data_IF_374787485213
#
_entry.id   IF_374787485213
#
_cell.length_a   1.000
_cell.length_b   1.000
_cell.length_c   1.000
_cell.angle_alpha   90.00
_cell.angle_beta   90.00
_cell.angle_gamma   90.00
#
_symmetry.space_group_name_H-M   'P 1'
#
loop_
_entity.id
_entity.type
_entity.pdbx_description
1 polymer ?
#
# COMPACT_ATOMS: atom_id res chain seq x y z
N UNK A 1 33.95 -0.10 -31.46
CA UNK A 1 33.41 -2.18 -31.26
C UNK A 1 33.89 -2.44 -29.80
N UNK A 2 35.02 -2.13 -29.82
CA UNK A 2 35.61 -1.93 -28.29
C UNK A 2 35.14 -2.38 -27.00
N UNK A 3 34.36 -1.13 -26.90
CA UNK A 3 33.38 -1.08 -25.60
C UNK A 3 32.32 -1.88 -25.07
N UNK A 4 31.92 -2.82 -26.34
CA UNK A 4 31.23 -3.85 -26.14
C UNK A 4 31.66 -4.98 -26.09
N UNK A 5 33.10 -5.39 -26.81
CA UNK A 5 33.45 -6.69 -26.10
C UNK A 5 34.47 -6.68 -24.43
N UNK A 6 34.50 -5.03 -23.65
CA UNK A 6 34.88 -5.12 -22.79
C UNK A 6 33.78 -5.18 -21.53
N UNK A 7 32.65 -5.04 -22.32
CA UNK A 7 31.98 -5.28 -21.08
C UNK A 7 31.66 -6.77 -20.57
N UNK A 8 31.44 -7.46 -22.07
CA UNK A 8 31.51 -9.26 -21.79
C UNK A 8 32.66 -10.20 -21.09
N UNK A 9 33.54 -9.20 -21.43
CA UNK A 9 34.88 -9.98 -20.78
C UNK A 9 34.77 -9.21 -19.24
N UNK A 10 34.47 -8.70 -18.95
CA UNK A 10 33.80 -8.10 -16.89
C UNK A 10 33.44 -9.23 -16.56
N UNK A 11 32.06 -9.57 -17.25
CA UNK A 11 31.01 -10.59 -17.07
C UNK A 11 31.09 -11.52 -16.52
N UNK A 12 32.07 -12.12 -18.05
CA UNK A 12 32.70 -13.24 -17.50
C UNK A 12 33.65 -13.60 -16.22
N UNK A 13 34.44 -12.83 -15.98
CA UNK A 13 35.59 -12.64 -15.16
C UNK A 13 34.56 -12.93 -13.85
N UNK A 14 33.70 -12.03 -13.15
CA UNK A 14 32.76 -11.96 -11.69
C UNK A 14 31.73 -13.67 -12.13
N UNK A 15 31.10 -14.19 -13.63
CA UNK A 15 30.83 -15.24 -13.55
C UNK A 15 31.93 -16.30 -12.70
N UNK A 16 33.11 -16.53 -13.34
CA UNK A 16 34.02 -17.46 -12.86
C UNK A 16 34.59 -16.71 -11.51
N UNK A 17 34.84 -15.79 -11.06
CA UNK A 17 35.34 -15.59 -9.41
C UNK A 17 33.92 -15.81 -8.43
N UNK A 18 32.43 -15.73 -9.06
CA UNK A 18 31.57 -16.77 -8.23
C UNK A 18 31.29 -17.83 -8.33
N UNK A 19 31.53 -18.78 -9.36
CA UNK A 19 31.94 -19.85 -9.46
C UNK A 19 32.92 -20.64 -8.78
N UNK A 20 34.22 -19.96 -8.19
CA UNK A 20 35.61 -20.24 -7.61
C UNK A 20 34.63 -21.03 -5.90
N UNK A 21 33.80 -20.24 -5.69
CA UNK A 21 33.22 -20.95 -4.72
C UNK A 21 32.47 -22.03 -4.26
N UNK A 22 32.28 -22.93 -3.64
CA UNK A 22 31.52 -24.62 -3.77
C UNK A 22 29.97 -23.88 -2.89
N UNK A 23 29.30 -23.06 -3.39
CA UNK A 23 28.31 -22.02 -2.83
C UNK A 23 27.06 -21.58 -4.11
N UNK A 24 26.19 -21.67 -4.28
CA UNK A 24 25.18 -21.49 -4.88
C UNK A 24 25.12 -19.99 -5.39
N UNK A 25 24.48 -19.64 -6.48
CA UNK A 25 24.40 -18.24 -6.75
C UNK A 25 23.69 -17.24 -5.55
N UNK A 26 23.26 -18.09 -5.32
CA UNK A 26 21.65 -17.23 -4.45
C UNK A 26 22.30 -17.31 -3.01
N UNK A 27 22.63 -18.53 -2.61
CA UNK A 27 23.69 -18.45 -1.33
C UNK A 27 24.72 -17.14 -1.13
N UNK A 28 25.62 -17.25 -2.00
CA UNK A 28 26.59 -16.06 -2.38
C UNK A 28 25.83 -14.99 -2.11
N UNK A 29 24.74 -14.14 -2.98
CA UNK A 29 24.08 -13.20 -2.76
C UNK A 29 23.38 -13.00 -1.23
N UNK A 30 22.92 -14.18 -0.59
CA UNK A 30 22.22 -14.08 0.78
C UNK A 30 23.38 -13.91 1.94
N UNK A 31 24.89 -14.29 1.56
CA UNK A 31 25.72 -13.90 2.54
C UNK A 31 25.88 -12.93 2.52
N UNK A 32 26.18 -12.32 0.86
CA UNK A 32 27.07 -10.73 0.55
C UNK A 32 25.81 -9.70 1.30
N UNK A 33 24.47 -9.93 1.22
CA UNK A 33 24.01 -9.14 1.94
C UNK A 33 23.80 -9.19 3.50
N UNK A 34 24.39 -10.32 4.16
CA UNK A 34 24.11 -10.10 5.39
C UNK A 34 25.62 -9.53 5.65
N UNK A 35 27.08 -9.54 5.02
CA UNK A 35 27.86 -8.97 5.36
C UNK A 35 27.65 -7.75 5.08
N UNK A 36 27.21 -7.10 4.17
CA UNK A 36 27.00 -6.04 3.55
C UNK A 36 26.25 -4.53 4.83
N UNK A 37 25.51 -5.67 5.33
CA UNK A 37 24.22 -5.48 6.39
C UNK A 37 24.89 -5.08 7.61
N UNK A 38 26.12 -6.53 8.32
CA UNK A 38 26.89 -6.15 9.02
C UNK A 38 28.30 -5.06 9.68
N UNK A 39 28.52 -5.12 8.47
CA UNK A 39 29.94 -4.29 8.09
C UNK A 39 29.47 -2.88 7.77
N UNK A 40 28.55 -2.63 6.53
CA UNK A 40 27.95 -1.47 6.48
C UNK A 40 26.62 -0.87 6.67
N UNK A 41 26.20 -0.81 7.85
CA UNK A 41 24.35 -0.96 7.75
C UNK A 41 23.95 0.22 7.45
N UNK A 42 24.62 1.06 7.71
CA UNK A 42 23.91 3.06 7.30
C UNK A 42 23.84 2.90 5.56
N UNK A 43 25.29 2.61 4.72
CA UNK A 43 25.28 2.77 3.47
C UNK A 43 24.72 1.49 2.81
N UNK A 44 24.41 0.28 3.54
CA UNK A 44 23.55 -0.41 2.86
C UNK A 44 22.15 -0.22 3.31
N UNK A 45 21.90 0.25 4.05
CA UNK A 45 20.36 0.69 4.31
C UNK A 45 19.98 2.09 3.01
N UNK A 46 20.77 2.81 2.82
CA UNK A 46 20.90 3.56 1.74
C UNK A 46 20.71 3.53 0.25
N UNK A 47 21.83 1.87 0.25
CA UNK A 47 21.81 1.54 -1.62
C UNK A 47 20.71 0.39 -1.72
N UNK A 48 20.35 0.09 -0.26
CA UNK A 48 19.23 -0.87 -0.24
C UNK A 48 17.93 -0.99 -1.52
N UNK A 49 17.57 0.46 -1.48
CA UNK A 49 16.53 0.97 -2.24
C UNK A 49 16.88 1.01 -3.19
N UNK A 50 18.30 1.17 -4.23
CA UNK A 50 18.68 0.90 -5.90
C UNK A 50 18.45 -0.92 -6.02
N UNK A 51 19.11 -1.26 -4.97
CA UNK A 51 19.28 -3.19 -5.18
C UNK A 51 17.41 -3.58 -5.23
N UNK A 52 16.96 -3.10 -4.54
CA UNK A 52 15.78 -3.51 -4.66
C UNK A 52 14.87 -3.26 -6.43
N UNK A 53 14.52 -2.04 -6.45
CA UNK A 53 14.49 -1.11 -7.55
C UNK A 53 15.50 -2.08 -8.71
N UNK A 54 16.62 -2.26 -9.04
CA UNK A 54 17.12 -2.97 -9.86
C UNK A 54 16.92 -4.82 -10.30
N UNK A 55 16.68 -5.17 -9.03
CA UNK A 55 15.47 -6.54 -8.96
C UNK A 55 14.68 -6.56 -9.66
N UNK A 56 13.68 -5.90 -9.39
CA UNK A 56 12.42 -5.02 -10.22
C UNK A 56 12.25 -4.74 -11.27
N UNK A 57 13.10 -3.60 -11.89
CA UNK A 57 13.09 -3.15 -13.09
C UNK A 57 13.10 -4.67 -14.05
N UNK A 58 12.34 -4.05 -15.03
CA UNK A 58 11.86 -5.06 -16.65
C UNK A 58 13.21 -5.28 -17.30
N UNK A 59 14.55 -4.89 -17.13
CA UNK A 59 15.83 -4.89 -17.46
C UNK A 59 16.34 -6.41 -17.04
N UNK A 60 16.10 -7.12 -15.86
CA UNK A 60 16.08 -8.21 -15.67
C UNK A 60 15.10 -8.96 -16.18
N UNK A 61 14.10 -8.93 -16.03
CA UNK A 61 12.78 -10.33 -16.23
C UNK A 61 12.80 -10.34 -17.67
N UNK A 62 13.17 -9.48 -18.75
CA UNK A 62 13.06 -9.48 -20.32
C UNK A 62 13.97 -10.33 -20.73
N UNK A 63 14.69 -11.01 -20.21
CA UNK A 63 15.94 -12.27 -20.67
C UNK A 63 15.32 -13.48 -20.23
N UNK A 64 13.83 -13.95 -19.74
CA UNK A 64 13.41 -15.22 -20.27
C UNK A 64 12.57 -15.21 -20.54
N UNK A 65 12.44 -15.18 -22.07
CA UNK A 65 11.24 -15.71 -22.75
C UNK A 65 9.46 -15.00 -23.02
N UNK A 66 9.31 -15.06 -24.17
CA UNK A 66 8.43 -14.43 -24.74
C UNK A 66 7.39 -15.40 -24.34
N UNK A 67 6.87 -14.96 -23.08
CA UNK A 67 5.30 -15.36 -22.68
C UNK A 67 4.38 -14.59 -21.50
N UNK A 68 3.65 -13.42 -22.15
CA UNK A 68 2.49 -13.09 -21.89
C UNK A 68 2.20 -12.81 -20.54
N UNK A 69 2.89 -12.24 -19.65
CA UNK A 69 1.77 -12.03 -18.26
C UNK A 69 1.65 -10.47 -18.41
N UNK A 70 0.48 -10.72 -18.77
CA UNK A 70 -0.84 -9.76 -18.55
C UNK A 70 -0.95 -9.53 -17.08
N UNK A 71 -0.69 -8.16 -16.34
CA UNK A 71 -0.78 -8.08 -14.99
C UNK A 71 -2.53 -7.70 -15.09
N UNK A 72 -3.24 -8.52 -14.93
CA UNK A 72 -4.73 -8.54 -15.27
C UNK A 72 -5.16 -9.66 -14.92
N UNK A 73 -4.66 -9.79 -13.44
CA UNK A 73 -5.63 -10.34 -12.53
C UNK A 73 -6.89 -10.01 -12.13
N UNK A 74 -7.69 -10.67 -13.56
CA UNK A 74 -9.35 -10.69 -13.02
C UNK A 74 -9.64 -10.92 -12.08
N UNK A 75 -9.78 -11.35 -11.13
CA UNK A 75 -10.41 -11.62 -10.04
C UNK A 75 -12.51 -11.54 -10.51
N UNK A 76 -12.88 -12.78 -11.33
CA UNK A 76 -13.97 -12.42 -11.52
C UNK A 76 -14.25 -12.38 -9.86
N UNK A 77 -14.80 -11.12 -9.59
CA UNK A 77 -16.55 -10.93 -8.52
C UNK A 77 -17.58 -11.01 -8.89
N UNK A 78 -18.06 -12.64 -9.08
CA UNK A 78 -19.61 -12.85 -9.08
C UNK A 78 -20.09 -12.22 -7.53
N UNK A 79 -20.83 -11.27 -7.54
CA UNK A 79 -21.78 -10.42 -6.32
C UNK A 79 -21.75 -9.25 -6.25
N UNK A 80 -23.07 -9.06 -6.74
CA UNK A 80 -23.94 -8.24 -6.73
C UNK A 80 -23.51 -6.54 -7.12
N UNK A 81 -23.83 -6.05 -8.47
CA UNK A 81 -23.67 -4.36 -8.64
C UNK A 81 -24.21 -3.80 -7.00
N UNK A 82 -25.59 -3.82 -6.46
CA UNK A 82 -25.82 -3.45 -6.20
C UNK A 82 -25.02 -2.78 -4.87
N UNK A 83 -24.00 -3.50 -3.93
CA UNK A 83 -22.96 -3.55 -2.76
C UNK A 83 -21.83 -2.44 -3.57
N UNK A 84 -21.92 -2.17 -4.32
CA UNK A 84 -20.91 -0.97 -4.85
C UNK A 84 -21.44 0.22 -5.26
N UNK A 85 -22.22 0.20 -5.17
CA UNK A 85 -23.32 1.77 -5.25
C UNK A 85 -23.42 2.14 -3.70
N UNK A 86 -23.89 1.54 -2.75
CA UNK A 86 -23.43 2.07 -1.18
C UNK A 86 -22.22 2.51 -0.86
N UNK A 87 -21.35 1.84 -0.83
CA UNK A 87 -20.07 2.20 -0.82
C UNK A 87 -19.55 3.79 -1.34
N UNK A 88 -19.93 4.10 -2.65
CA UNK A 88 -19.89 4.82 -3.37
C UNK A 88 -20.65 5.89 -2.65
N UNK A 89 -21.74 5.72 -2.43
CA UNK A 89 -22.85 6.74 -2.05
C UNK A 89 -22.29 7.76 -0.46
N UNK A 90 -21.77 6.39 0.60
CA UNK A 90 -21.22 6.69 1.87
C UNK A 90 -19.86 7.77 1.33
N UNK A 91 -19.12 7.09 0.10
CA UNK A 91 -17.57 7.76 -0.06
C UNK A 91 -18.29 9.35 -0.39
N UNK A 92 -18.80 8.97 -1.50
CA UNK A 92 -19.37 10.26 -2.28
C UNK A 92 -19.99 11.91 -1.23
N UNK A 93 -20.87 11.24 -0.27
CA UNK A 93 -21.11 12.04 0.95
C UNK A 93 -22.07 12.95 0.73
N UNK A 94 -23.56 12.34 -0.05
CA UNK A 94 -24.54 12.41 -0.79
C UNK A 94 -25.79 13.25 0.58
N UNK A 95 -25.31 12.36 1.49
CA UNK A 95 -26.79 12.23 2.39
C UNK A 95 -26.74 13.64 3.04
N UNK A 96 -27.64 14.37 2.20
CA UNK A 96 -28.43 16.06 3.12
C UNK A 96 -29.61 15.04 3.88
N UNK A 97 -29.19 14.96 5.03
CA UNK A 97 -30.62 15.44 5.93
C UNK A 97 -31.25 14.14 6.11
N UNK A 98 -31.40 13.40 7.15
CA UNK A 98 -32.62 12.51 7.89
C UNK A 98 -31.83 11.80 9.19
N UNK A 99 -32.57 13.00 10.36
CA UNK A 99 -33.28 12.24 11.53
C UNK A 99 -32.20 12.29 12.74
N UNK A 100 -32.02 12.82 13.59
CA UNK A 100 -32.02 13.41 15.03
C UNK A 100 -32.35 11.94 15.90
N UNK A 101 -31.68 10.98 16.57
CA UNK A 101 -31.90 10.16 17.86
C UNK A 101 -30.75 10.88 18.78
N UNK A 102 -30.98 10.58 19.91
CA UNK A 102 -30.39 11.01 21.15
C UNK A 102 -29.50 10.11 21.65
N UNK A 103 -28.77 10.46 22.48
CA UNK A 103 -27.71 9.75 23.63
C UNK A 103 -26.58 8.54 22.96
N UNK A 104 -25.31 8.33 23.36
CA UNK A 104 -24.98 8.31 24.78
C UNK A 104 -23.51 9.21 24.38
N UNK A 105 -22.84 10.11 25.10
CA UNK A 105 -22.24 11.09 25.53
C UNK A 105 -20.84 11.18 26.59
N UNK A 106 -20.02 10.60 25.84
CA UNK A 106 -18.89 10.23 26.72
C UNK A 106 -17.50 9.71 25.86
N UNK A 107 -17.62 8.48 25.54
CA UNK A 107 -16.44 8.10 25.00
C UNK A 107 -16.10 7.65 23.75
N UNK A 108 -17.31 7.70 22.85
CA UNK A 108 -17.38 8.27 21.22
C UNK A 108 -17.11 9.30 20.60
N UNK A 109 -17.11 10.36 21.17
CA UNK A 109 -16.67 11.76 20.90
C UNK A 109 -15.16 11.91 20.31
N UNK A 110 -14.31 10.72 21.22
CA UNK A 110 -12.46 10.96 21.42
C UNK A 110 -12.19 10.54 20.43
N UNK A 111 -12.68 9.79 19.24
CA UNK A 111 -12.43 9.02 18.11
C UNK A 111 -12.84 9.75 16.74
N UNK A 112 -13.58 10.48 17.20
CA UNK A 112 -14.69 11.48 14.97
C UNK A 112 -13.31 12.60 15.54
N UNK A 113 -13.27 13.47 16.52
CA UNK A 113 -12.27 14.36 16.20
C UNK A 113 -11.00 13.81 15.92
N UNK A 114 -10.17 12.93 16.54
CA UNK A 114 -8.67 12.30 16.21
C UNK A 114 -9.17 11.96 14.75
N UNK A 115 -10.48 11.39 14.20
CA UNK A 115 -10.09 10.74 12.74
C UNK A 115 -10.38 12.21 11.61
N UNK A 116 -10.73 13.13 12.28
CA UNK A 116 -11.03 14.57 11.38
C UNK A 116 -9.34 14.80 11.47
N UNK A 117 -8.71 15.05 12.72
CA UNK A 117 -7.32 15.58 12.71
C UNK A 117 -6.33 14.63 11.85
N UNK A 118 -6.82 13.52 11.45
CA UNK A 118 -5.99 12.50 10.73
C UNK A 118 -6.26 12.92 9.11
N UNK A 119 -7.71 13.14 9.12
CA UNK A 119 -8.23 13.49 7.38
C UNK A 119 -7.81 14.66 7.09
N UNK A 120 -7.55 15.77 7.94
CA UNK A 120 -7.01 17.11 7.70
C UNK A 120 -5.39 16.93 7.15
N UNK A 121 -4.75 15.83 8.04
CA UNK A 121 -3.47 15.76 7.08
C UNK A 121 -3.26 14.78 5.96
N UNK A 122 -4.20 13.92 5.39
CA UNK A 122 -4.54 13.53 4.48
C UNK A 122 -4.89 14.16 3.23
N UNK A 123 -5.54 14.81 3.35
CA UNK A 123 -5.74 16.03 2.66
C UNK A 123 -4.96 17.03 2.15
N UNK A 124 -4.22 17.56 3.41
CA UNK A 124 -2.98 18.29 3.28
C UNK A 124 -1.68 17.91 2.27
N UNK A 125 -1.56 16.44 2.56
CA UNK A 125 -0.71 15.81 1.77
C UNK A 125 -1.16 15.10 0.69
N UNK A 126 -2.03 14.88 0.08
CA UNK A 126 -3.33 14.52 -1.25
C UNK A 126 -1.91 15.02 -2.28
N UNK A 127 -0.93 14.11 -2.89
CA UNK A 127 0.02 15.04 -4.31
C UNK A 127 1.29 15.38 -3.73
N UNK A 128 1.69 15.44 -2.28
CA UNK A 128 2.90 15.77 -2.35
C UNK A 128 3.29 14.63 -2.05
N UNK A 129 4.90 14.37 -2.86
CA UNK A 129 5.87 12.99 -2.87
C UNK A 129 7.01 13.51 -2.45
N UNK A 130 6.59 14.09 -1.40
CA UNK A 130 8.05 14.62 -0.48
C UNK A 130 7.89 13.68 0.94
N UNK A 131 9.20 13.28 1.38
CA UNK A 131 9.28 11.74 1.96
C UNK A 131 8.95 12.23 3.25
N UNK A 132 8.90 13.39 3.96
CA UNK A 132 8.05 14.09 5.03
C UNK A 132 6.55 13.86 4.94
N UNK A 133 6.43 14.18 3.87
CA UNK A 133 4.65 13.57 3.28
C UNK A 133 4.27 12.64 3.51
N UNK A 134 5.17 11.35 2.99
CA UNK A 134 5.17 9.63 2.83
C UNK A 134 4.99 9.63 4.46
N UNK A 135 6.54 9.65 5.05
CA UNK A 135 5.95 9.48 6.57
C UNK A 135 4.59 9.19 7.27
N UNK A 136 4.42 10.90 6.97
CA UNK A 136 3.42 11.42 8.14
C UNK A 136 2.05 10.83 7.33
N UNK A 137 1.98 10.40 6.29
CA UNK A 137 0.86 9.80 5.72
C UNK A 137 0.79 8.28 6.03
N UNK A 138 1.86 7.60 6.09
CA UNK A 138 1.85 6.63 6.73
C UNK A 138 1.27 6.20 8.13
N UNK A 139 2.23 7.03 8.70
CA UNK A 139 1.70 6.81 10.11
C UNK A 139 0.22 7.10 10.34
N UNK A 140 -0.63 8.37 9.94
CA UNK A 140 -1.72 8.63 10.27
C UNK A 140 -2.62 7.33 9.12
N UNK A 141 -2.42 6.65 8.26
CA UNK A 141 -3.10 5.37 7.89
C UNK A 141 -2.95 4.60 8.91
N UNK A 142 -1.94 4.54 9.28
CA UNK A 142 -1.78 3.15 10.56
C UNK A 142 -2.27 3.34 11.38
N UNK A 143 -2.26 4.79 11.90
CA UNK A 143 -2.91 5.07 13.34
C UNK A 143 -4.79 4.88 13.02
N UNK A 144 -5.59 5.33 11.87
CA UNK A 144 -6.53 4.52 11.50
C UNK A 144 -6.93 2.75 11.82
N UNK A 145 -5.64 1.99 11.28
CA UNK A 145 -6.05 0.97 10.69
C UNK A 145 -6.31 0.61 12.82
N UNK A 146 -5.62 0.54 13.47
CA UNK A 146 -5.47 0.38 14.92
C UNK A 146 -6.55 1.23 15.65
N UNK A 147 -7.58 2.08 15.03
CA UNK A 147 -8.52 2.79 15.87
C UNK A 147 -10.32 1.85 15.44
N UNK A 148 -9.86 0.97 14.33
CA UNK A 148 -11.39 0.44 14.88
C UNK A 148 -12.09 1.63 14.28
N UNK A 149 -13.11 0.83 12.75
CA UNK A 149 -13.26 1.99 12.06
C UNK A 149 -15.25 1.34 12.32
N UNK A 150 -16.29 2.29 12.79
CA UNK A 150 -17.75 2.71 12.46
C UNK A 150 -18.09 2.39 11.05
N UNK A 151 -19.15 2.43 10.64
CA UNK A 151 -20.29 2.84 9.62
C UNK A 151 -20.38 4.14 9.98
N UNK A 152 -20.43 4.68 11.41
CA UNK A 152 -21.05 6.07 11.73
C UNK A 152 -20.00 6.97 11.67
N UNK A 153 -18.86 6.49 12.03
CA UNK A 153 -17.70 7.72 12.10
C UNK A 153 -17.03 7.43 10.58
N UNK A 154 -16.92 6.26 9.78
CA UNK A 154 -17.25 6.69 8.05
C UNK A 154 -17.64 7.44 7.44
N UNK A 155 -19.30 7.92 7.87
CA UNK A 155 -20.34 8.80 7.24
C UNK A 155 -20.10 9.91 7.71
N UNK A 156 -20.01 10.10 8.84
CA UNK A 156 -19.68 11.31 9.67
C UNK A 156 -18.31 12.13 9.25
N UNK A 157 -17.57 11.45 9.11
CA UNK A 157 -16.23 12.13 9.25
C UNK A 157 -15.64 12.36 7.33
N UNK A 158 -16.19 11.56 6.70
CA UNK A 158 -16.19 10.89 5.07
C UNK A 158 -14.39 10.88 4.88
N UNK A 159 -13.41 10.50 6.00
CA UNK A 159 -12.31 9.36 5.76
C UNK A 159 -12.01 9.07 4.36
N UNK A 160 -13.27 8.26 4.10
CA UNK A 160 -12.73 7.01 2.99
C UNK A 160 -12.69 7.92 1.77
N UNK A 161 -12.76 9.02 1.58
CA UNK A 161 -12.48 10.05 0.64
C UNK A 161 -11.03 10.15 0.37
N UNK A 162 -10.57 10.49 1.19
CA UNK A 162 -9.34 11.13 1.60
C UNK A 162 -8.13 10.01 1.77
N UNK A 163 -8.42 9.14 2.16
CA UNK A 163 -8.15 7.73 2.00
C UNK A 163 -7.89 6.99 0.72
N UNK A 164 -8.82 7.40 0.10
CA UNK A 164 -9.32 6.36 -1.56
C UNK A 164 -7.70 7.13 -2.16
N UNK A 165 -7.72 8.32 -2.40
CA UNK A 165 -6.35 9.06 -3.37
C UNK A 165 -5.42 8.43 -3.22
N UNK A 166 -5.27 7.81 -1.76
CA UNK A 166 -3.58 6.97 -1.56
C UNK A 166 -3.52 5.48 -1.98
N UNK A 167 -4.50 5.05 -2.28
CA UNK A 167 -4.63 3.77 -3.61
C UNK A 167 -3.46 3.76 -4.61
N UNK A 168 -3.37 4.65 -5.25
CA UNK A 168 -2.66 4.78 -6.11
C UNK A 168 -0.92 5.61 -6.17
N UNK A 169 -1.03 5.79 -4.57
CA UNK A 169 0.52 6.41 -3.89
C UNK A 169 1.91 6.03 -4.67
N UNK A 170 2.48 6.28 -5.04
CA UNK A 170 3.80 6.47 -5.18
C UNK A 170 4.48 5.05 -4.62
N UNK A 171 4.64 5.70 -3.10
CA UNK A 171 5.12 4.57 -1.95
C UNK A 171 4.00 3.08 -1.69
N UNK A 172 4.96 2.22 -1.83
CA UNK A 172 4.21 0.94 -1.70
C UNK A 172 3.42 0.63 -0.65
N UNK A 173 3.79 1.15 0.97
CA UNK A 173 3.64 1.08 2.17
C UNK A 173 2.17 1.92 2.25
N UNK A 174 3.06 3.23 1.60
CA UNK A 174 1.32 3.90 1.89
C UNK A 174 0.03 3.40 0.91
N UNK A 175 0.55 2.79 -0.06
CA UNK A 175 -0.20 2.18 -1.06
C UNK A 175 -0.61 1.16 -0.63
N UNK A 176 0.08 0.04 0.23
CA UNK A 176 -0.65 -1.27 0.31
C UNK A 176 -1.86 -0.82 1.82
N UNK A 177 -1.68 0.00 2.34
CA UNK A 177 -2.30 0.59 3.54
C UNK A 177 -3.45 0.84 3.70
N UNK A 178 -3.30 1.68 2.29
CA UNK A 178 -4.47 2.25 1.89
C UNK A 178 -5.31 1.33 1.28
N UNK A 179 -4.99 0.47 0.56
CA UNK A 179 -5.41 -0.46 -0.03
C UNK A 179 -6.31 -1.58 1.16
N UNK A 180 -5.69 -1.60 2.39
CA UNK A 180 -5.94 -2.92 3.16
C UNK A 180 -7.26 -2.25 3.98
N UNK A 181 -6.85 -0.81 4.66
CA UNK A 181 -7.97 0.38 5.00
C UNK A 181 -9.50 -0.08 4.20
N UNK A 182 -9.46 0.59 3.27
CA UNK A 182 -10.51 0.67 2.56
C UNK A 182 -11.04 -0.79 1.86
N UNK A 183 -11.04 -1.90 1.79
CA UNK A 183 -10.65 -2.96 1.67
C UNK A 183 -11.61 -3.95 3.01
N UNK A 184 -11.32 -3.21 4.30
CA UNK A 184 -11.67 -3.52 5.72
C UNK A 184 -12.81 -2.61 6.05
N UNK A 185 -12.74 -1.53 5.73
CA UNK A 185 -14.00 -0.63 5.60
C UNK A 185 -15.55 -0.73 5.32
N UNK A 186 -15.30 -1.64 3.79
CA UNK A 186 -16.09 -2.07 2.75
C UNK A 186 -16.83 -3.16 3.52
N UNK A 187 -15.86 -4.19 4.16
CA UNK A 187 -16.79 -5.36 4.80
C UNK A 187 -17.18 -4.75 6.26
N UNK A 188 -17.18 -3.41 6.78
CA UNK A 188 -17.74 -3.57 8.03
C UNK A 188 -19.04 -2.68 7.28
N UNK A 189 -19.02 -1.69 6.12
CA UNK A 189 -20.67 -1.50 5.56
C UNK A 189 -20.92 -2.31 4.77
N UNK A 190 -20.56 -3.89 4.57
CA UNK A 190 -21.36 -4.74 3.84
C UNK A 190 -22.20 -5.80 4.96
N UNK A 191 -21.58 -5.54 6.09
CA UNK A 191 -21.98 -6.43 6.97
C UNK A 191 -23.32 -5.44 8.33
N UNK A 192 -23.02 -4.63 8.11
CA UNK A 192 -24.16 -3.30 8.07
C UNK A 192 -25.51 -3.52 7.55
N UNK A 193 -25.14 -3.33 5.82
CA UNK A 193 -26.31 -3.52 5.31
C UNK A 193 -26.74 -5.10 5.71
N UNK A 194 -26.19 -6.44 5.42
CA UNK A 194 -26.07 -7.28 5.72
C UNK A 194 -27.70 -7.70 6.60
N UNK A 195 -26.71 -6.99 7.84
CA UNK A 195 -27.71 -6.80 9.29
C UNK A 195 -28.89 -5.88 9.13
N UNK A 196 -29.04 -4.73 8.50
CA UNK A 196 -30.46 -4.07 8.11
C UNK A 196 -30.78 -4.61 7.48
N UNK A 197 -30.92 -5.30 6.23
CA UNK A 197 -31.53 -6.02 5.37
C UNK A 197 -32.31 -7.30 6.06
N UNK A 198 -31.91 -7.96 6.91
CA UNK A 198 -32.44 -9.06 7.86
C UNK A 198 -33.71 -8.57 8.83
N UNK A 199 -33.25 -7.51 9.12
CA UNK A 199 -34.21 -6.48 10.23
C UNK A 199 -35.98 -6.05 9.67
N UNK A 200 -35.89 -5.96 8.11
CA UNK A 200 -36.94 -5.48 7.51
C UNK A 200 -37.31 -6.79 6.82
#
# INVERSE_FOLDING_TARGET
>A
MEDLKKSEAVMEEWRNYLRSGNADIFEIIERAIMVAASDHPMEFRMKRDKIVQTLFSCELINHVEEGNIDCKEKMKMSGDVVKNHLWDTISHGDTQETLVHEHDQETEMVTDDEVLRIKEILDKSCGDASESAVVLVYESLSKLQHMGMSVKTLEVTGIGRSVRGFQKHGSRDVCQIARRLIKTWRGVVDEWIDATEKTS
#
